data_IF_316299512196
#
_entry.id   IF_316299512196
#
_cell.length_a   1.000
_cell.length_b   1.000
_cell.length_c   1.000
_cell.angle_alpha   90.00
_cell.angle_beta   90.00
_cell.angle_gamma   90.00
#
_symmetry.space_group_name_H-M   'P 1'
#
loop_
_entity.id
_entity.type
_entity.pdbx_description
1 polymer ?
#
# COMPACT_ATOMS: atom_id res chain seq x y z
N UNK A 1 27.62 -24.36 6.19
CA UNK A 1 26.75 -23.90 4.93
C UNK A 1 25.58 -24.23 5.86
N UNK A 2 24.70 -23.33 6.03
CA UNK A 2 23.75 -23.37 7.34
C UNK A 2 22.54 -23.67 5.83
N UNK A 3 22.16 -24.83 6.40
CA UNK A 3 20.94 -25.39 5.70
C UNK A 3 19.73 -24.92 5.89
N UNK A 4 19.04 -24.07 4.46
CA UNK A 4 17.70 -23.38 4.98
C UNK A 4 17.21 -24.39 5.37
N UNK A 5 15.58 -23.83 6.19
CA UNK A 5 14.66 -24.47 6.35
C UNK A 5 14.09 -25.02 4.80
N UNK A 6 13.39 -26.19 4.92
CA UNK A 6 12.34 -26.05 3.45
C UNK A 6 11.60 -25.48 3.62
N UNK A 7 11.16 -24.70 2.23
CA UNK A 7 10.06 -23.51 2.13
C UNK A 7 8.96 -24.01 2.26
N UNK A 8 7.97 -23.87 3.36
CA UNK A 8 6.15 -24.44 3.00
C UNK A 8 5.95 -24.10 1.90
N UNK A 9 6.20 -23.20 1.47
CA UNK A 9 5.00 -22.79 0.10
C UNK A 9 5.33 -22.90 -1.24
N UNK A 10 6.12 -23.94 -0.94
CA UNK A 10 7.21 -24.16 -2.25
C UNK A 10 8.20 -23.24 -3.19
N UNK A 11 8.73 -23.16 -4.29
CA UNK A 11 9.84 -22.73 -4.61
C UNK A 11 9.64 -21.41 -4.42
N UNK A 12 10.75 -20.41 -4.33
CA UNK A 12 11.14 -18.69 -4.05
C UNK A 12 10.85 -18.56 -5.28
N UNK A 13 9.95 -17.48 -6.02
CA UNK A 13 9.56 -16.88 -7.35
C UNK A 13 10.22 -15.48 -7.30
N UNK A 14 10.59 -14.81 -6.47
CA UNK A 14 10.53 -12.90 -6.24
C UNK A 14 11.77 -12.37 -6.06
N UNK A 15 12.14 -11.68 -6.15
CA UNK A 15 13.81 -10.49 -6.09
C UNK A 15 14.03 -11.01 -4.59
N UNK A 16 14.93 -11.34 -4.45
CA UNK A 16 15.64 -11.57 -2.81
C UNK A 16 15.86 -10.22 -2.41
N UNK A 17 15.37 -10.26 -1.01
CA UNK A 17 16.22 -8.44 -0.38
C UNK A 17 16.98 -9.28 0.15
N UNK A 18 17.53 -8.27 1.37
CA UNK A 18 18.71 -8.47 1.85
C UNK A 18 18.57 -9.73 3.22
N UNK A 19 17.48 -9.34 3.37
CA UNK A 19 17.16 -10.64 4.67
C UNK A 19 16.81 -11.87 4.20
N UNK A 20 17.71 -13.21 4.52
CA UNK A 20 17.79 -14.49 3.84
C UNK A 20 16.46 -15.03 4.69
N UNK A 21 16.15 -16.09 3.35
CA UNK A 21 14.84 -16.55 3.15
C UNK A 21 14.90 -17.71 4.14
N UNK A 22 13.64 -18.10 4.60
CA UNK A 22 13.23 -18.84 6.09
C UNK A 22 14.43 -19.53 6.54
N UNK A 23 14.79 -18.29 7.13
CA UNK A 23 15.97 -19.15 8.50
C UNK A 23 15.54 -19.57 9.76
N UNK A 24 14.09 -18.33 10.07
CA UNK A 24 13.64 -18.37 11.59
C UNK A 24 12.61 -19.66 11.49
N UNK A 25 12.33 -19.24 10.35
CA UNK A 25 10.77 -20.50 10.44
C UNK A 25 10.46 -20.79 8.65
N UNK A 26 10.11 -22.10 8.41
CA UNK A 26 9.67 -22.62 7.59
C UNK A 26 8.45 -22.17 7.04
N UNK A 27 7.40 -20.93 7.75
CA UNK A 27 6.19 -20.97 6.98
C UNK A 27 6.58 -19.12 6.69
N UNK A 28 7.22 -18.41 7.26
CA UNK A 28 7.63 -16.97 7.05
C UNK A 28 8.76 -16.93 6.70
N UNK A 29 9.06 -16.18 5.60
CA UNK A 29 10.15 -16.50 4.45
C UNK A 29 10.77 -15.19 5.11
N UNK A 30 10.80 -14.26 5.07
CA UNK A 30 11.32 -12.64 5.46
C UNK A 30 10.78 -12.56 6.88
N UNK A 31 10.79 -12.61 8.21
CA UNK A 31 10.95 -12.95 9.25
C UNK A 31 10.72 -11.22 9.84
N UNK A 32 12.09 -10.44 9.83
CA UNK A 32 12.16 -8.52 10.00
C UNK A 32 10.70 -8.14 9.28
N UNK A 33 11.02 -8.33 7.65
CA UNK A 33 10.17 -7.71 7.36
C UNK A 33 8.96 -7.90 7.37
N UNK A 34 8.51 -9.12 7.39
CA UNK A 34 6.82 -9.82 7.59
C UNK A 34 6.75 -8.78 9.19
N UNK A 35 7.18 -8.88 10.34
CA UNK A 35 6.41 -8.27 11.77
C UNK A 35 6.88 -6.89 11.79
N UNK A 36 7.77 -6.74 10.92
CA UNK A 36 7.78 -4.88 11.01
C UNK A 36 7.36 -4.18 10.33
N UNK A 37 6.28 -5.00 9.67
CA UNK A 37 4.63 -4.00 9.27
C UNK A 37 3.69 -3.77 10.36
N UNK A 38 3.73 -5.21 11.11
CA UNK A 38 2.56 -4.71 12.36
C UNK A 38 2.34 -3.23 12.98
N UNK A 39 3.51 -2.81 13.19
CA UNK A 39 3.14 -1.03 13.58
C UNK A 39 2.39 -0.71 12.40
N UNK A 40 2.47 -0.20 11.19
CA UNK A 40 1.92 0.27 10.16
C UNK A 40 0.33 -0.19 10.76
N UNK A 41 -0.03 -1.32 10.88
CA UNK A 41 -1.50 -1.76 10.59
C UNK A 41 -2.19 -1.30 12.28
N UNK A 42 -1.57 -1.22 13.50
CA UNK A 42 -2.01 -0.64 14.81
C UNK A 42 -2.11 0.58 13.93
N UNK A 43 -0.92 1.31 13.61
CA UNK A 43 -1.03 3.15 13.29
C UNK A 43 -2.40 3.38 12.49
N UNK A 44 -2.73 2.68 11.66
CA UNK A 44 -3.15 2.57 10.90
C UNK A 44 -4.89 2.64 10.91
N UNK A 45 -4.98 1.39 12.20
CA UNK A 45 -6.30 1.27 13.09
C UNK A 45 -6.67 2.14 13.72
N UNK A 46 -5.32 2.86 14.68
CA UNK A 46 -5.78 4.29 15.73
C UNK A 46 -6.28 5.03 14.99
N UNK A 47 -5.64 5.48 13.68
CA UNK A 47 -6.50 6.63 13.09
C UNK A 47 -7.84 6.22 12.54
N UNK A 48 -8.06 5.13 12.28
CA UNK A 48 -9.68 4.62 11.47
C UNK A 48 -10.48 5.08 12.81
N UNK A 49 -9.97 4.32 13.82
CA UNK A 49 -10.89 4.64 15.25
C UNK A 49 -10.60 6.03 15.55
N UNK A 50 -10.17 7.27 15.25
CA UNK A 50 -10.14 8.52 15.99
C UNK A 50 -10.77 8.90 14.87
N UNK A 51 -10.88 8.84 13.64
CA UNK A 51 -11.87 9.29 12.31
C UNK A 51 -13.19 8.88 12.63
N UNK A 52 -13.88 7.82 12.79
CA UNK A 52 -14.68 7.28 13.19
C UNK A 52 -15.59 7.81 14.66
N UNK A 53 -14.84 7.58 15.76
CA UNK A 53 -15.16 7.92 17.02
C UNK A 53 -15.31 9.46 16.58
N UNK A 54 -15.06 10.39 16.18
CA UNK A 54 -14.70 11.55 15.67
C UNK A 54 -16.32 12.34 14.56
N UNK A 55 -16.85 11.12 14.35
CA UNK A 55 -17.78 10.94 12.74
C UNK A 55 -17.15 11.65 11.69
N UNK A 56 -16.09 11.63 11.34
CA UNK A 56 -15.24 12.58 10.21
C UNK A 56 -15.91 12.30 9.12
N UNK A 57 -15.72 13.24 7.94
CA UNK A 57 -15.51 12.71 6.89
C UNK A 57 -15.05 11.24 6.02
N UNK A 58 -16.05 10.34 5.70
CA UNK A 58 -15.59 9.14 4.97
C UNK A 58 -14.74 8.78 4.55
N UNK A 59 -14.25 10.12 3.57
CA UNK A 59 -12.93 9.57 2.83
C UNK A 59 -11.73 9.10 3.93
N UNK A 60 -11.51 9.68 4.93
CA UNK A 60 -10.51 9.23 5.76
C UNK A 60 -10.42 8.31 6.31
N UNK A 61 -11.62 7.55 7.12
CA UNK A 61 -11.73 6.67 7.22
C UNK A 61 -11.59 5.23 5.77
N UNK A 62 -11.60 5.67 4.61
CA UNK A 62 -11.16 5.13 3.46
C UNK A 62 -9.90 4.75 3.45
N UNK A 63 -9.44 5.88 3.55
CA UNK A 63 -7.67 6.03 3.69
C UNK A 63 -7.25 5.00 4.95
N UNK A 64 -7.71 5.06 6.08
CA UNK A 64 -7.29 4.48 7.04
C UNK A 64 -7.19 3.01 6.91
N UNK A 65 -8.71 2.74 5.84
CA UNK A 65 -8.67 1.82 5.78
C UNK A 65 -8.22 0.83 4.61
N UNK A 66 -7.40 2.05 3.51
CA UNK A 66 -6.46 1.44 2.32
C UNK A 66 -4.98 1.00 2.79
N UNK A 67 -4.53 2.05 4.20
CA UNK A 67 -3.34 1.98 4.99
C UNK A 67 -3.30 0.45 5.24
N UNK A 68 -4.33 0.29 5.91
CA UNK A 68 -4.37 -1.35 6.65
C UNK A 68 -4.31 -2.21 5.54
N UNK A 69 -4.95 -2.42 4.65
CA UNK A 69 -5.06 -3.07 3.53
C UNK A 69 -3.85 -3.41 2.75
N UNK A 70 -2.83 -2.20 2.43
CA UNK A 70 -1.57 -2.03 2.08
C UNK A 70 -0.66 -3.47 2.69
N UNK A 71 -0.65 -2.54 4.34
CA UNK A 71 0.33 -3.02 5.00
C UNK A 71 0.11 -4.86 5.60
N UNK A 72 -1.22 -5.14 4.89
CA UNK A 72 -1.36 -6.93 5.10
C UNK A 72 -1.32 -7.14 3.86
N UNK A 73 -1.09 -6.74 2.47
CA UNK A 73 -1.01 -7.36 1.45
C UNK A 73 0.40 -7.39 1.38
N UNK A 74 1.43 -6.40 2.09
CA UNK A 74 2.66 -6.04 2.34
C UNK A 74 3.30 -7.16 3.13
N UNK A 75 2.78 -7.39 3.87
CA UNK A 75 3.16 -8.61 5.46
C UNK A 75 2.78 -9.97 5.12
N UNK A 76 1.67 -10.47 4.32
CA UNK A 76 1.44 -11.38 3.36
C UNK A 76 2.45 -11.87 2.29
N UNK A 77 2.71 -10.85 1.38
CA UNK A 77 4.30 -11.08 0.41
C UNK A 77 5.51 -11.36 1.44
N UNK A 78 5.79 -10.51 2.44
CA UNK A 78 7.20 -11.16 2.79
C UNK A 78 7.25 -12.21 3.76
N UNK A 79 5.86 -12.80 4.18
CA UNK A 79 5.57 -14.37 4.68
C UNK A 79 5.66 -15.15 3.77
N UNK A 80 5.06 -14.84 2.81
CA UNK A 80 5.21 -16.09 1.68
C UNK A 80 6.29 -16.33 0.82
N UNK A 81 6.55 -15.09 0.37
CA UNK A 81 7.31 -14.35 -0.93
C UNK A 81 6.25 -15.27 -2.36
N UNK A 82 5.44 -15.56 -1.82
CA UNK A 82 3.97 -15.87 -2.58
C UNK A 82 3.06 -15.23 -3.37
N UNK A 83 2.31 -15.48 -4.62
CA UNK A 83 1.25 -14.72 -5.40
C UNK A 83 0.03 -14.76 -3.69
N UNK A 84 0.24 -13.21 -3.97
CA UNK A 84 -1.31 -12.88 -3.29
C UNK A 84 -1.79 -11.69 -4.24
N UNK A 85 -3.37 -12.00 -4.23
CA UNK A 85 -3.76 -11.18 -5.32
C UNK A 85 -4.37 -9.88 -4.41
N UNK A 86 -3.89 -8.63 -5.12
CA UNK A 86 -4.61 -7.58 -4.84
C UNK A 86 -5.57 -7.42 -5.48
N UNK A 87 -6.98 -7.69 -4.49
CA UNK A 87 -8.44 -8.04 -5.21
C UNK A 87 -9.04 -6.70 -4.51
N UNK A 88 -8.62 -6.51 -3.33
CA UNK A 88 -9.05 -5.32 -2.36
C UNK A 88 -8.67 -4.31 -2.54
N UNK A 89 -7.79 -3.54 -2.95
CA UNK A 89 -7.78 -2.40 -3.19
C UNK A 89 -8.72 -1.56 -3.92
N UNK A 90 -8.83 -2.18 -4.77
CA UNK A 90 -9.57 -2.17 -5.89
C UNK A 90 -11.39 -1.44 -5.33
N UNK A 91 -11.72 -2.51 -4.24
CA UNK A 91 -13.49 -2.60 -3.99
C UNK A 91 -13.01 -0.96 -3.00
N UNK A 92 -12.07 -0.80 -2.13
CA UNK A 92 -12.16 0.11 -1.31
C UNK A 92 -12.30 1.96 -2.05
N UNK A 93 -11.71 1.77 -3.04
CA UNK A 93 -11.79 2.68 -4.33
C UNK A 93 -13.07 3.26 -4.62
N UNK A 94 -13.84 2.04 -4.67
CA UNK A 94 -15.70 2.25 -5.08
C UNK A 94 -16.16 2.00 -3.87
N UNK A 95 -15.74 2.11 -2.72
CA UNK A 95 -16.64 2.34 -2.03
C UNK A 95 -16.30 4.34 -1.44
N UNK A 96 -15.66 4.71 -2.16
CA UNK A 96 -15.48 6.30 -1.84
C UNK A 96 -16.34 7.07 -3.17
N UNK A 97 -17.13 6.16 -4.10
CA UNK A 97 -17.92 7.00 -5.22
C UNK A 97 -19.33 7.47 -4.41
N UNK A 98 -19.40 8.12 -4.89
CA UNK A 98 -20.87 8.99 -3.84
C UNK A 98 -22.07 8.08 -5.20
N UNK A 99 -21.80 7.12 -6.10
CA UNK A 99 -22.83 6.31 -7.05
C UNK A 99 -22.75 5.02 -6.06
N UNK A 100 -24.24 4.87 -5.38
CA UNK A 100 -24.35 3.33 -5.25
C UNK A 100 -24.48 2.34 -6.29
N UNK A 101 -25.05 3.12 -7.42
CA UNK A 101 -25.14 2.22 -8.76
C UNK A 101 -23.78 1.39 -9.35
N UNK A 102 -23.00 2.75 -9.00
CA UNK A 102 -21.52 2.14 -9.82
C UNK A 102 -20.69 1.13 -8.41
N UNK A 103 -20.59 1.68 -7.15
CA UNK A 103 -20.18 0.63 -6.31
C UNK A 103 -21.05 -1.32 -6.47
N UNK A 104 -22.40 -1.36 -6.74
CA UNK A 104 -23.09 -2.93 -7.25
C UNK A 104 -22.19 -3.06 -8.88
N UNK A 105 -21.91 -2.18 -9.40
CA UNK A 105 -21.80 -2.81 -11.02
C UNK A 105 -20.28 -3.23 -10.82
N UNK A 106 -19.38 -2.47 -10.60
CA UNK A 106 -18.02 -2.74 -9.91
C UNK A 106 -17.41 -3.30 -9.14
N UNK A 107 -18.44 -4.25 -8.47
CA UNK A 107 -18.12 -4.86 -7.12
C UNK A 107 -18.21 -5.93 -7.94
N UNK A 108 -19.83 -6.29 -8.88
CA UNK A 108 -19.89 -7.49 -9.85
C UNK A 108 -19.33 -7.82 -10.91
N UNK A 109 -18.36 -6.74 -11.61
CA UNK A 109 -17.17 -7.03 -12.24
C UNK A 109 -15.81 -7.24 -12.02
N UNK A 110 -15.41 -7.01 -10.93
CA UNK A 110 -14.00 -7.47 -9.88
C UNK A 110 -14.26 -8.69 -9.66
N UNK A 111 -15.81 -8.67 -9.35
CA UNK A 111 -15.88 -10.22 -8.96
C UNK A 111 -15.84 -11.34 -9.77
N UNK A 112 -16.45 -11.09 -10.65
CA UNK A 112 -16.50 -11.25 -12.27
C UNK A 112 -15.15 -11.53 -12.92
N UNK A 113 -14.74 -10.79 -12.85
CA UNK A 113 -12.87 -10.73 -13.85
C UNK A 113 -11.87 -11.86 -12.53
N UNK A 114 -12.46 -11.82 -10.74
CA UNK A 114 -11.93 -12.66 -10.44
C UNK A 114 -11.97 -13.93 -10.28
N UNK A 115 -13.26 -14.12 -10.67
CA UNK A 115 -13.61 -15.76 -11.15
C UNK A 115 -13.31 -16.04 -12.17
N UNK A 116 -13.34 -15.19 -13.22
CA UNK A 116 -13.25 -15.59 -14.64
C UNK A 116 -11.59 -15.75 -15.19
N UNK A 117 -10.40 -15.48 -13.94
CA UNK A 117 -9.35 -15.64 -13.91
C UNK A 117 -9.33 -16.84 -13.62
N UNK A 118 -10.13 -17.50 -12.11
CA UNK A 118 -9.87 -18.43 -11.60
C UNK A 118 -10.63 -19.90 -12.21
N UNK A 119 -11.33 -19.87 -13.15
CA UNK A 119 -12.38 -20.51 -14.14
C UNK A 119 -11.62 -20.11 -15.36
N UNK A 120 -11.11 -19.88 -16.19
CA UNK A 120 -9.56 -19.96 -17.12
C UNK A 120 -8.69 -20.89 -16.41
N UNK A 121 -8.15 -20.84 -15.82
CA UNK A 121 -6.95 -21.66 -14.77
C UNK A 121 -7.89 -23.21 -14.88
N UNK A 122 -9.09 -23.54 -14.37
CA UNK A 122 -9.64 -25.11 -14.61
C UNK A 122 -9.50 -25.04 -15.86
N UNK A 123 -10.39 -24.75 -16.54
CA UNK A 123 -10.81 -25.17 -17.98
C UNK A 123 -9.56 -25.20 -18.80
N UNK A 124 -8.71 -24.48 -18.67
CA UNK A 124 -7.12 -25.25 -19.22
C UNK A 124 -6.88 -26.54 -18.68
N UNK A 125 -6.80 -26.05 -17.58
CA UNK A 125 -6.12 -27.80 -16.95
C UNK A 125 -7.07 -29.18 -17.40
N UNK A 126 -8.52 -29.00 -17.71
CA UNK A 126 -9.21 -30.15 -18.38
C UNK A 126 -9.06 -30.24 -19.40
N UNK A 127 -8.80 -29.18 -20.18
CA UNK A 127 -8.90 -29.23 -21.71
C UNK A 127 -7.76 -29.57 -22.06
N UNK A 128 -6.62 -29.71 -22.04
CA UNK A 128 -5.48 -29.86 -22.45
C UNK A 128 -4.43 -31.39 -21.93
N UNK A 129 -5.22 -32.13 -21.23
CA UNK A 129 -4.08 -33.33 -20.62
C UNK A 129 -4.99 -34.61 -20.96
N UNK A 130 -4.44 -34.86 -22.33
CA UNK A 130 -4.59 -36.26 -22.42
C UNK A 130 -2.89 -36.94 -22.18
N UNK A 131 -3.29 -37.94 -21.51
CA UNK A 131 -1.76 -38.13 -20.65
C UNK A 131 -0.77 -38.95 -21.61
N UNK A 132 -0.22 -38.31 -22.53
CA UNK A 132 0.89 -38.66 -23.67
C UNK A 132 1.78 -37.78 -24.17
N UNK A 133 2.92 -37.11 -23.48
CA UNK A 133 4.36 -36.90 -24.34
C UNK A 133 4.58 -35.60 -23.61
N UNK A 134 5.82 -36.31 -23.04
CA UNK A 134 7.30 -35.42 -23.32
C UNK A 134 7.31 -34.16 -22.42
N UNK A 135 8.13 -34.12 -21.16
CA UNK A 135 9.30 -33.68 -20.63
C UNK A 135 10.11 -32.36 -20.85
N UNK A 136 9.63 -32.03 -22.16
CA UNK A 136 10.02 -30.46 -23.01
C UNK A 136 8.69 -29.68 -22.74
N UNK A 137 7.78 -30.02 -22.46
CA UNK A 137 6.78 -29.02 -22.18
C UNK A 137 6.05 -28.36 -20.67
N UNK A 138 7.12 -29.50 -19.64
CA UNK A 138 7.09 -29.31 -18.47
C UNK A 138 8.07 -28.13 -17.98
N UNK A 139 9.68 -27.71 -18.52
CA UNK A 139 10.00 -26.70 -18.72
C UNK A 139 9.46 -25.45 -19.08
N UNK A 140 9.13 -25.22 -20.17
CA UNK A 140 8.27 -24.37 -20.86
C UNK A 140 7.28 -23.57 -20.10
N UNK A 141 6.26 -24.86 -19.39
CA UNK A 141 5.34 -24.45 -18.71
C UNK A 141 5.62 -24.07 -17.58
N UNK A 142 6.82 -24.25 -16.59
CA UNK A 142 7.69 -23.34 -15.52
C UNK A 142 7.98 -22.27 -16.22
N UNK A 143 8.10 -22.19 -17.09
CA UNK A 143 8.67 -20.86 -18.02
C UNK A 143 8.27 -19.81 -17.51
N UNK A 144 6.91 -20.18 -18.67
CA UNK A 144 5.75 -19.34 -18.42
C UNK A 144 4.68 -19.01 -17.13
N UNK A 145 4.41 -20.27 -16.45
CA UNK A 145 4.26 -20.06 -15.14
C UNK A 145 5.10 -19.01 -14.01
N UNK A 146 6.29 -19.33 -14.18
CA UNK A 146 7.38 -18.19 -13.72
C UNK A 146 7.42 -16.75 -14.30
N UNK A 147 7.30 -16.87 -15.40
CA UNK A 147 6.99 -15.26 -15.75
C UNK A 147 5.82 -14.44 -15.67
N UNK A 148 4.44 -15.56 -16.06
CA UNK A 148 3.23 -14.66 -15.24
C UNK A 148 3.12 -14.07 -13.77
N UNK A 149 4.01 -15.23 -12.92
CA UNK A 149 4.00 -15.66 -11.35
C UNK A 149 5.01 -14.14 -11.20
N UNK A 150 6.07 -13.70 -11.82
CA UNK A 150 6.46 -12.10 -11.96
C UNK A 150 6.03 -11.04 -11.98
N UNK A 151 4.92 -11.22 -13.10
CA UNK A 151 4.22 -10.38 -13.31
C UNK A 151 2.98 -9.75 -12.45
N UNK A 152 2.57 -10.76 -12.12
CA UNK A 152 1.59 -10.76 -10.69
C UNK A 152 2.14 -10.66 -9.47
N UNK A 153 3.62 -10.21 -9.10
CA UNK A 153 3.85 -10.55 -7.52
C UNK A 153 4.46 -9.03 -7.61
N UNK A 154 4.70 -8.26 -9.06
CA UNK A 154 5.14 -7.20 -8.90
C UNK A 154 4.02 -5.94 -8.23
N UNK A 155 2.67 -6.49 -9.30
CA UNK A 155 1.92 -5.46 -9.19
C UNK A 155 1.06 -5.85 -7.99
N UNK A 156 1.09 -6.62 -6.96
CA UNK A 156 0.38 -6.89 -6.05
C UNK A 156 1.06 -6.07 -4.38
N UNK A 157 1.91 -4.98 -5.08
CA UNK A 157 2.55 -4.17 -3.97
C UNK A 157 2.71 -2.58 -4.46
N UNK A 158 3.13 -2.70 -5.60
CA UNK A 158 3.11 -1.63 -6.60
C UNK A 158 1.87 -0.99 -6.84
N UNK A 159 1.05 -1.78 -7.25
CA UNK A 159 -0.59 -1.06 -7.69
C UNK A 159 -1.20 -0.68 -6.31
N UNK A 160 -1.31 -1.34 -5.47
CA UNK A 160 -1.90 -0.22 -4.45
C UNK A 160 -1.02 0.75 -4.15
N UNK A 161 0.46 1.27 -3.83
CA UNK A 161 0.57 2.22 -3.83
C UNK A 161 0.32 2.94 -5.09
N UNK A 162 -0.01 3.18 -5.81
CA UNK A 162 -0.85 3.94 -6.78
C UNK A 162 -2.10 4.86 -6.21
N UNK A 163 -2.86 3.55 -5.90
CA UNK A 163 -3.96 3.66 -5.21
C UNK A 163 -4.34 4.56 -4.72
N UNK A 164 -3.29 4.47 -3.12
CA UNK A 164 -3.02 5.24 -2.57
C UNK A 164 -2.88 7.00 -2.80
N UNK A 165 -1.72 7.20 -3.60
CA UNK A 165 -1.10 8.14 -4.30
C UNK A 165 -2.51 8.87 -4.84
N UNK A 166 -3.63 8.22 -5.58
CA UNK A 166 -4.69 9.06 -5.86
C UNK A 166 -5.80 8.96 -5.12
N UNK A 167 -5.70 8.37 -3.88
CA UNK A 167 -6.93 9.06 -2.72
C UNK A 167 -5.80 10.08 -2.13
N UNK A 168 -4.60 10.47 -1.69
CA UNK A 168 -4.01 11.20 -1.35
C UNK A 168 -4.36 12.53 -2.06
N UNK A 169 -3.98 12.61 -3.30
CA UNK A 169 -4.99 13.17 -4.13
C UNK A 169 -6.06 14.06 -4.23
N UNK A 170 -6.71 12.87 -3.79
CA UNK A 170 -8.57 13.23 -3.98
C UNK A 170 -8.65 14.19 -2.56
N UNK A 171 -8.18 13.56 -1.52
CA UNK A 171 -7.93 14.57 -0.23
C UNK A 171 -7.79 16.02 -0.21
N UNK A 172 -6.40 15.54 -0.96
CA UNK A 172 -5.47 17.03 -1.02
C UNK A 172 -6.05 18.25 -1.84
N UNK A 173 -6.84 17.95 -3.12
CA UNK A 173 -7.45 18.61 -3.95
C UNK A 173 -8.95 18.88 -3.94
N UNK A 174 -10.07 18.08 -2.97
CA UNK A 174 -11.14 18.13 -2.73
C UNK A 174 -11.39 19.64 -2.24
N UNK A 175 -10.82 20.23 -1.76
CA UNK A 175 -11.57 21.61 -1.50
C UNK A 175 -11.51 22.48 -2.52
N UNK A 176 -10.75 22.31 -3.73
CA UNK A 176 -10.54 22.93 -4.94
C UNK A 176 -11.67 22.69 -5.82
N UNK A 177 -12.72 21.00 -5.50
CA UNK A 177 -13.35 20.74 -6.51
C UNK A 177 -14.14 21.17 -6.86
N UNK A 178 -14.63 21.94 -8.33
CA UNK A 178 -16.16 22.46 -8.82
C UNK A 178 -16.73 21.28 -8.72
N UNK A 179 -16.56 19.84 -9.86
CA UNK A 179 -17.12 18.93 -10.10
C UNK A 179 -16.80 17.98 -8.75
N UNK A 180 -17.45 18.20 -7.74
CA UNK A 180 -17.59 17.03 -6.92
C UNK A 180 -17.84 15.84 -6.80
N UNK A 181 -18.43 15.10 -7.92
CA UNK A 181 -18.90 13.76 -8.03
C UNK A 181 -17.92 13.05 -9.21
N UNK A 182 -17.51 14.04 -10.45
CA UNK A 182 -16.71 13.76 -11.15
C UNK A 182 -15.39 13.09 -11.33
N UNK A 183 -14.57 14.00 -10.11
CA UNK A 183 -13.11 14.15 -10.32
C UNK A 183 -12.72 12.39 -9.57
N UNK A 184 -13.81 12.07 -8.39
CA UNK A 184 -13.25 10.72 -8.01
C UNK A 184 -13.42 9.54 -8.84
N UNK A 185 -14.69 9.77 -9.83
CA UNK A 185 -15.02 8.49 -11.10
C UNK A 185 -13.92 9.32 -11.79
N UNK A 186 -12.89 10.37 -12.25
CA UNK A 186 -11.83 10.38 -12.71
C UNK A 186 -10.57 9.44 -12.53
N UNK A 187 -10.52 9.93 -10.95
CA UNK A 187 -9.04 9.22 -10.71
C UNK A 187 -9.34 7.51 -10.36
N UNK A 188 -10.65 6.96 -10.33
CA UNK A 188 -10.70 5.49 -10.33
C UNK A 188 -10.57 5.12 -11.96
N UNK A 189 -11.12 5.76 -12.80
CA UNK A 189 -11.00 5.17 -13.77
C UNK A 189 -9.26 5.45 -14.69
N UNK A 190 -8.75 6.64 -14.26
CA UNK A 190 -7.39 6.72 -14.29
C UNK A 190 -6.28 5.12 -13.60
N UNK A 191 -6.89 5.13 -12.14
CA UNK A 191 -6.11 3.51 -11.68
C UNK A 191 -5.97 2.83 -12.31
N UNK A 192 -7.44 2.42 -12.74
CA UNK A 192 -8.20 0.96 -13.04
C UNK A 192 -7.20 1.20 -14.93
N UNK A 193 -7.00 2.30 -15.59
CA UNK A 193 -6.45 2.65 -16.67
C UNK A 193 -4.90 1.85 -16.54
N UNK A 194 -4.36 2.32 -15.15
CA UNK A 194 -2.75 2.58 -15.01
C UNK A 194 -2.79 0.68 -14.51
N UNK A 195 -3.85 0.23 -13.86
CA UNK A 195 -3.70 -1.17 -13.25
C UNK A 195 -3.40 -2.09 -14.72
N UNK A 196 -4.80 -2.09 -15.59
CA UNK A 196 -4.47 -2.55 -16.83
C UNK A 196 -3.18 -2.55 -17.56
N UNK A 197 -2.92 -1.38 -18.17
CA UNK A 197 -1.49 -1.48 -18.98
C UNK A 197 -0.36 -1.84 -17.77
N UNK A 198 -0.51 -1.58 -16.34
CA UNK A 198 0.85 -1.74 -15.61
C UNK A 198 0.69 -3.64 -15.55
N UNK A 199 -0.08 -4.35 -15.82
CA UNK A 199 -0.16 -5.53 -16.08
C UNK A 199 -0.08 -6.68 -17.58
N UNK A 200 -0.04 -5.67 -18.55
CA UNK A 200 -0.30 -5.93 -20.04
C UNK A 200 1.32 -5.28 -20.68
N UNK A 201 1.76 -4.20 -20.43
CA UNK A 201 3.25 -3.91 -20.71
C UNK A 201 4.59 -3.81 -20.12
N UNK A 202 4.35 -4.40 -18.79
CA UNK A 202 5.71 -4.65 -17.55
C UNK A 202 6.92 -3.69 -17.41
N UNK A 203 6.47 -2.58 -17.53
CA UNK A 203 6.98 -1.16 -17.74
C UNK A 203 7.54 -1.30 -15.73
N UNK A 204 8.60 -2.03 -15.51
CA UNK A 204 9.49 -2.41 -14.14
C UNK A 204 9.80 -0.53 -13.78
N UNK A 205 10.52 0.31 -14.29
CA UNK A 205 10.84 1.74 -14.38
C UNK A 205 9.46 2.63 -14.38
N UNK A 206 8.74 1.96 -15.09
CA UNK A 206 7.18 2.99 -15.67
C UNK A 206 6.72 3.32 -14.34
N UNK A 207 6.59 2.05 -13.75
CA UNK A 207 6.14 1.96 -12.36
C UNK A 207 6.50 3.21 -11.16
N UNK A 208 7.76 2.99 -11.21
CA UNK A 208 9.05 3.95 -10.00
C UNK A 208 8.93 5.08 -10.42
N UNK A 209 8.91 5.75 -11.62
CA UNK A 209 8.64 7.12 -12.61
C UNK A 209 7.33 7.45 -11.89
N UNK A 210 6.59 6.68 -12.77
CA UNK A 210 5.30 7.15 -12.28
C UNK A 210 4.53 7.32 -10.72
N UNK A 211 5.48 7.08 -10.18
CA UNK A 211 5.07 6.90 -8.33
C UNK A 211 5.51 7.95 -7.20
N UNK A 212 6.93 8.13 -8.25
CA UNK A 212 7.65 9.45 -8.27
C UNK A 212 7.05 10.66 -8.31
N UNK A 213 6.73 10.66 -9.88
CA UNK A 213 5.29 11.81 -10.15
C UNK A 213 4.32 12.29 -9.69
N UNK A 214 3.46 10.90 -9.58
CA UNK A 214 2.46 11.68 -8.15
C UNK A 214 2.70 12.03 -6.75
N UNK A 215 3.50 11.53 -6.33
CA UNK A 215 3.95 12.32 -5.28
C UNK A 215 4.84 13.37 -5.14
N UNK A 216 5.57 13.81 -6.53
CA UNK A 216 5.20 15.54 -6.60
C UNK A 216 4.24 16.12 -6.74
N UNK A 217 2.93 15.26 -7.57
CA UNK A 217 2.24 16.26 -7.61
C UNK A 217 1.68 16.83 -6.11
N UNK A 218 1.81 15.93 -5.42
CA UNK A 218 1.09 15.95 -3.72
C UNK A 218 1.84 17.16 -2.94
N UNK A 219 3.53 17.17 -3.23
CA UNK A 219 3.95 17.98 -2.44
C UNK A 219 3.21 19.73 -2.64
N UNK A 220 3.50 20.76 -3.59
CA UNK A 220 2.72 21.90 -3.57
C UNK A 220 1.70 21.98 -2.57
N UNK A 221 0.46 20.93 -3.08
CA UNK A 221 -0.41 21.35 -2.08
C UNK A 221 -0.38 21.11 -0.60
N UNK A 222 0.61 19.77 -0.21
CA UNK A 222 0.93 19.44 1.11
C UNK A 222 1.58 20.66 2.01
N UNK A 223 2.89 21.79 1.23
CA UNK A 223 3.43 22.85 1.48
C UNK A 223 2.43 23.91 1.92
N UNK A 224 1.42 24.27 0.81
CA UNK A 224 0.61 25.40 0.92
C UNK A 224 0.07 24.80 2.31
N UNK A 225 -0.87 23.63 2.71
CA UNK A 225 -1.64 23.19 3.82
C UNK A 225 -0.29 24.09 4.85
N UNK A 226 1.04 23.19 5.23
CA UNK A 226 2.13 23.49 6.39
C UNK A 226 2.14 25.48 5.96
N UNK A 227 1.95 25.92 5.54
CA UNK A 227 2.16 27.48 5.62
C UNK A 227 1.11 28.00 5.88
N UNK A 228 0.02 27.13 5.98
CA UNK A 228 -1.22 27.89 6.14
C UNK A 228 -1.40 27.87 7.61
N UNK A 229 -1.58 26.69 8.07
CA UNK A 229 -1.47 25.82 9.76
C UNK A 229 -0.08 27.01 10.76
N UNK A 230 -0.75 27.14 11.76
CA UNK A 230 -0.20 28.33 12.42
C UNK A 230 0.18 27.28 13.97
N UNK A 231 -0.76 26.44 13.98
CA UNK A 231 -0.70 25.12 15.11
C UNK A 231 0.83 24.56 15.26
N UNK A 232 1.70 24.82 16.27
CA UNK A 232 3.15 24.07 16.26
C UNK A 232 2.76 22.85 16.76
N UNK A 233 2.25 22.08 17.01
CA UNK A 233 2.02 20.36 16.97
C UNK A 233 1.71 19.88 15.81
N UNK A 234 0.54 20.46 15.05
CA UNK A 234 0.13 20.34 13.71
C UNK A 234 1.59 20.45 12.25
N UNK A 235 2.60 21.17 12.91
CA UNK A 235 3.57 21.76 12.23
C UNK A 235 4.52 20.74 12.54
N UNK A 236 4.71 20.05 13.72
CA UNK A 236 5.93 19.09 14.11
C UNK A 236 5.27 17.80 13.54
N UNK A 237 3.86 17.35 13.45
CA UNK A 237 3.76 15.93 12.52
C UNK A 237 3.92 16.69 10.94
N UNK A 238 3.79 17.50 10.89
CA UNK A 238 4.53 17.73 8.97
C UNK A 238 5.88 17.39 8.86
N UNK A 239 6.53 18.36 10.16
CA UNK A 239 8.02 17.81 9.94
C UNK A 239 8.19 16.50 10.55
N UNK A 240 7.67 15.70 11.09
CA UNK A 240 7.92 14.00 11.17
C UNK A 240 7.59 13.07 10.38
N UNK A 241 6.24 13.72 9.75
CA UNK A 241 6.23 12.99 7.66
C UNK A 241 7.35 13.19 7.25
N UNK A 242 7.91 14.11 6.97
CA UNK A 242 9.59 14.61 6.04
C UNK A 242 10.40 13.75 6.58
N UNK A 243 10.48 13.88 7.86
CA UNK A 243 12.07 13.08 8.75
C UNK A 243 11.70 11.76 8.21
N UNK A 244 10.26 10.88 8.42
CA UNK A 244 10.30 9.70 8.55
C UNK A 244 10.01 9.03 6.88
N UNK A 245 9.99 9.90 5.84
CA UNK A 245 9.95 9.29 4.49
C UNK A 245 11.83 9.69 4.38
N UNK A 246 12.44 10.57 5.06
CA UNK A 246 13.61 11.14 4.59
C UNK A 246 14.78 9.68 4.79
N UNK A 247 14.16 9.49 6.26
CA UNK A 247 14.90 8.16 6.91
C UNK A 247 14.60 6.68 6.53
N UNK A 248 13.76 6.54 5.99
CA UNK A 248 13.09 5.45 5.67
C UNK A 248 13.51 5.14 4.23
N UNK A 249 13.67 6.10 3.39
CA UNK A 249 14.52 6.36 2.05
C UNK A 249 15.79 5.66 1.69
N UNK A 250 16.58 6.66 3.08
CA UNK A 250 17.70 6.40 2.96
C UNK A 250 18.04 4.83 3.59
N UNK A 251 17.62 4.28 4.50
CA UNK A 251 17.47 2.82 5.18
C UNK A 251 17.12 1.66 4.07
N UNK A 252 16.19 1.87 3.06
CA UNK A 252 15.66 0.96 1.98
C UNK A 252 16.73 1.03 0.96
N UNK A 253 17.74 2.47 0.46
CA UNK A 253 18.80 2.50 -0.30
C UNK A 253 19.96 2.35 0.19
N UNK A 254 20.13 2.25 1.27
CA UNK A 254 21.55 1.48 2.23
C UNK A 254 21.22 -0.28 2.05
N UNK A 255 20.24 -0.16 2.33
CA UNK A 255 19.47 -2.13 2.31
C UNK A 255 20.06 -2.54 0.87
N UNK A 256 19.74 -1.84 -0.26
CA UNK A 256 19.75 -2.36 -1.86
C UNK A 256 21.29 -2.24 -2.20
N UNK A 257 21.92 -0.88 -1.83
CA UNK A 257 23.31 -0.72 -2.40
C UNK A 257 24.57 -1.74 -1.69
N UNK A 258 23.92 -1.80 -0.12
CA UNK A 258 25.03 -2.64 0.35
C UNK A 258 24.85 -3.95 0.94
N UNK A 259 23.77 -4.55 -0.17
CA UNK A 259 23.09 -6.05 0.65
C UNK A 259 24.65 -7.08 0.15
N UNK A 260 25.08 -6.85 -0.83
CA UNK A 260 26.50 -8.14 -1.08
C UNK A 260 27.18 -8.25 0.26
N UNK A 261 27.32 -6.81 0.64
CA UNK A 261 28.34 -7.03 1.80
C UNK A 261 27.68 -6.68 3.13
N UNK A 262 26.33 -6.07 3.02
CA UNK A 262 26.06 -6.52 4.57
C UNK A 262 25.30 -7.76 4.79
N UNK A 263 24.65 -8.70 4.19
CA UNK A 263 24.31 -10.43 4.48
C UNK A 263 25.63 -10.63 4.56
N UNK A 264 26.46 -10.86 4.59
CA UNK A 264 27.47 -11.60 5.16
C UNK A 264 28.24 -11.45 6.33
N UNK A 265 27.85 -9.80 7.24
CA UNK A 265 27.96 -9.41 8.89
C UNK A 265 27.18 -10.03 9.26
N UNK A 266 28.48 -10.62 10.34
CA UNK A 266 27.01 -11.46 11.82
C UNK A 266 26.30 -10.57 12.30
N UNK A 267 25.99 -9.44 11.67
CA UNK A 267 24.65 -8.88 12.22
C UNK A 267 24.18 -8.03 11.34
N UNK A 268 22.47 -7.97 10.18
CA UNK A 268 22.04 -8.06 9.51
C UNK A 268 21.32 -6.29 10.27
N UNK A 269 21.24 -5.33 9.78
CA UNK A 269 20.61 -4.30 10.43
C UNK A 269 19.15 -3.95 9.66
N UNK A 270 18.52 -5.02 8.71
CA UNK A 270 17.92 -5.37 8.26
C UNK A 270 16.90 -3.83 7.54
N UNK A 271 17.87 -3.04 6.76
CA UNK A 271 17.42 -1.69 6.54
C UNK A 271 15.94 -1.91 5.98
N UNK A 272 15.59 -2.80 5.01
CA UNK A 272 14.03 -2.97 4.43
C UNK A 272 13.05 -3.07 5.78
N UNK A 273 13.39 -4.19 6.91
CA UNK A 273 12.26 -3.92 7.77
C UNK A 273 12.65 -2.42 8.41
N UNK A 274 13.22 -1.92 8.07
CA UNK A 274 13.42 -0.53 9.00
C UNK A 274 12.42 0.64 8.27
N UNK A 275 12.82 0.56 6.77
CA UNK A 275 11.92 1.33 5.56
C UNK A 275 9.87 0.64 6.26
N UNK A 276 9.39 -0.49 6.29
CA UNK A 276 8.29 -0.73 6.26
C UNK A 276 7.91 -0.11 8.18
N UNK A 277 8.53 0.30 8.85
CA UNK A 277 7.87 0.64 10.50
C UNK A 277 7.83 2.40 10.36
N UNK A 278 9.21 3.03 9.53
CA UNK A 278 9.45 4.48 9.28
C UNK A 278 7.77 5.01 8.32
N UNK A 279 7.51 3.93 7.10
CA UNK A 279 6.36 4.00 6.70
C UNK A 279 5.14 4.30 6.92
N UNK A 280 5.08 3.26 7.91
CA UNK A 280 3.78 3.12 8.89
C UNK A 280 4.04 4.10 9.82
N UNK A 281 4.84 4.91 10.38
CA UNK A 281 4.50 6.06 11.06
C UNK A 281 4.42 7.06 9.99
N UNK A 282 4.90 7.01 8.60
CA UNK A 282 5.32 8.44 7.82
C UNK A 282 3.51 8.40 7.52
N UNK A 283 3.08 7.19 7.07
CA UNK A 283 1.54 7.38 6.98
C UNK A 283 0.56 7.71 7.87
N UNK A 284 0.75 7.56 9.24
CA UNK A 284 0.09 7.81 10.01
C UNK A 284 0.50 9.83 10.57
N UNK A 285 1.61 10.15 10.41
CA UNK A 285 1.95 11.38 10.53
C UNK A 285 1.02 12.20 9.34
N UNK A 286 1.35 11.80 8.07
CA UNK A 286 0.36 12.26 6.99
C UNK A 286 -0.87 12.33 7.00
N UNK A 287 -1.67 10.75 7.50
CA UNK A 287 -3.06 11.50 7.62
C UNK A 287 -3.50 11.99 8.54
N UNK A 288 -2.94 11.94 9.78
CA UNK A 288 -3.26 13.14 11.26
C UNK A 288 -2.91 13.99 10.97
N UNK A 289 -1.95 14.61 10.26
CA UNK A 289 -1.64 16.38 9.76
C UNK A 289 -2.86 16.41 8.52
N UNK A 290 -3.45 16.01 7.74
CA UNK A 290 -4.51 15.98 6.45
C UNK A 290 -5.66 16.10 7.47
N UNK A 291 -5.84 15.24 8.06
CA UNK A 291 -7.06 15.25 9.15
C UNK A 291 -7.04 16.35 10.03
N UNK A 292 -5.77 17.19 10.41
CA UNK A 292 -5.95 18.41 11.28
C UNK A 292 -6.63 19.93 10.32
N UNK A 293 -5.61 20.00 8.91
CA UNK A 293 -5.83 20.66 8.42
C UNK A 293 -7.00 20.73 7.68
N UNK A 294 -7.86 19.63 7.44
CA UNK A 294 -9.72 19.55 6.98
C UNK A 294 -10.25 19.74 8.15
N UNK A 295 -10.16 19.53 9.75
CA UNK A 295 -10.93 20.36 10.25
C UNK A 295 -10.83 21.80 10.30
N UNK A 296 -9.22 22.34 10.36
CA UNK A 296 -9.37 23.45 10.20
C UNK A 296 -9.90 24.47 9.28
N UNK A 297 -10.72 23.70 8.01
CA UNK A 297 -10.72 24.06 6.66
C UNK A 297 -12.47 24.07 6.66
N UNK A 298 -12.69 23.39 7.66
CA UNK A 298 -13.96 23.49 7.87
C UNK A 298 -15.02 23.81 8.76
N UNK A 299 -14.03 25.00 9.54
CA UNK A 299 -14.07 26.04 10.59
C UNK A 299 -14.48 25.42 11.69
N UNK A 300 -13.86 23.81 12.18
CA UNK A 300 -13.98 23.56 13.55
C UNK A 300 -12.39 23.61 14.14
N UNK A 301 -12.70 23.43 15.35
CA UNK A 301 -11.38 24.12 16.20
C UNK A 301 -10.99 22.30 16.56
N UNK A 302 -9.47 22.34 15.64
CA UNK A 302 -8.94 20.98 16.12
C UNK A 302 -7.67 21.36 16.86
N UNK A 303 -7.64 20.46 17.94
CA UNK A 303 -6.22 20.32 18.39
C UNK A 303 -5.36 19.37 17.78
N UNK A 304 -4.14 19.43 18.33
CA UNK A 304 -3.31 17.81 18.74
C UNK A 304 -2.97 17.48 19.97
N UNK A 305 -3.82 16.16 20.16
CA UNK A 305 -3.83 15.87 21.65
C UNK A 305 -2.75 14.72 21.21
N UNK A 306 -2.14 13.88 22.56
CA UNK A 306 -1.07 12.93 22.61
C UNK A 306 -1.95 11.49 23.98
N UNK A 307 -2.24 10.40 22.51
CA UNK A 307 -2.81 9.41 23.62
C UNK A 307 -1.74 8.40 23.93
N UNK A 308 -1.62 8.53 25.55
CA UNK A 308 -0.17 7.80 26.70
C UNK A 308 0.99 8.67 26.24
N UNK A 309 0.65 10.31 26.11
CA UNK A 309 1.83 11.04 25.75
C UNK A 309 2.74 10.75 24.67
N UNK A 310 2.24 9.79 24.00
CA UNK A 310 3.67 9.37 23.07
C UNK A 310 2.54 9.61 21.51
N UNK A 311 1.54 8.84 21.49
CA UNK A 311 0.56 8.68 20.00
C UNK A 311 0.27 10.40 19.48
N UNK A 312 0.30 10.86 18.41
CA UNK A 312 -0.52 12.40 18.39
C UNK A 312 -1.59 11.85 17.93
N UNK A 313 -3.00 12.96 18.05
CA UNK A 313 -4.02 12.37 16.99
C UNK A 313 -5.00 13.37 17.28
N UNK A 314 -5.62 13.86 16.23
CA UNK A 314 -6.37 15.06 16.08
C UNK A 314 -7.41 15.07 16.85
N UNK A 315 -7.95 15.75 17.78
CA UNK A 315 -9.38 16.04 19.13
C UNK A 315 -10.26 16.89 17.94
N UNK A 316 -11.30 16.99 17.47
CA UNK A 316 -11.65 17.84 16.84
C UNK A 316 -13.25 18.56 17.79
N UNK A 317 -13.05 19.56 17.90
CA UNK A 317 -14.43 20.61 18.80
C UNK A 317 -15.44 20.94 17.47
N UNK A 318 -16.63 19.85 16.91
CA UNK A 318 -17.42 20.33 15.94
C UNK A 318 -17.78 21.79 16.94
N UNK A 319 -18.20 23.35 15.79
CA UNK A 319 -18.83 23.80 16.46
C UNK A 319 -20.83 23.38 16.64
N UNK A 320 -21.42 24.22 18.02
CA UNK A 320 -22.06 23.38 18.18
C UNK A 320 -23.57 23.64 16.58
N UNK A 321 -24.49 23.21 15.95
CA UNK A 321 -25.36 23.24 14.84
C UNK A 321 -26.23 24.31 16.06
N UNK A 322 -26.50 25.44 15.26
CA UNK A 322 -27.35 26.47 15.83
C UNK A 322 -28.84 26.13 15.76
#
# INVERSE_FOLDING_TARGET
>A
MAEGISSFWGPVTSAEWCEKNYVYSSYIAEFFNTISIIPGILLALVGLINALRQRFEKRFSILHISNMILAIGSMLYHATLQHMYVLFSILLCCSSSSSQLLHKYLSGVVLQIAARFDEGYKIWFYSTYSPAEKVGTRDLYFDFVRFHSQIMQQQGDETPMVWEMLLYMYILYSPDWHYRSTMPTFLFFYGAGFAIVHALVRLRMGFKVHYVMLCLLCVPRMYKYYIHTKDASAKRLAKLYLATILTGSLCWLFDRLFCPNISRWYFNPEGHALWHVLMGFNSYFANTFLMFCRAQQLGWNPEVAHFMGFFPYVKIQKPKTQ
#
